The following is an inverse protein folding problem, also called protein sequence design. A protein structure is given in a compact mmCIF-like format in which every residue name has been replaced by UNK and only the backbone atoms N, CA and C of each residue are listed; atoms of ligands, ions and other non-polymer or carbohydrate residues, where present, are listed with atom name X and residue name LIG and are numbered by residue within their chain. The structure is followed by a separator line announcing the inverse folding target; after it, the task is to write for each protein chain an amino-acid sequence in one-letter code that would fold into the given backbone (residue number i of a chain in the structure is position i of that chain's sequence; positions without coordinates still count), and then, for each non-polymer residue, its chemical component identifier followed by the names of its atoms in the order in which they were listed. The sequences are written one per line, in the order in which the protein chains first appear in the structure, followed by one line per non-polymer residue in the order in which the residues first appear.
data_IF_049496950812
#
_entry.id   IF_049496950812
#
_cell.length_a   1.000
_cell.length_b   1.000
_cell.length_c   1.000
_cell.angle_alpha   90.00
_cell.angle_beta   90.00
_cell.angle_gamma   90.00
#
_symmetry.space_group_name_H-M   'P 1'
#
loop_
_entity.id
_entity.type
_entity.pdbx_description
1 polymer ?
#
# COMPACT_ATOMS: atom_id res chain seq x y z
N UNK A 1 89.00 -28.38 18.17
CA UNK A 1 88.87 -27.11 17.34
C UNK A 1 87.34 -27.19 16.72
N UNK A 2 86.10 -26.61 16.80
CA UNK A 2 85.00 -26.81 16.63
C UNK A 2 84.38 -26.36 15.29
N UNK A 3 83.99 -27.35 14.24
CA UNK A 3 84.03 -26.79 12.80
C UNK A 3 82.46 -26.82 12.74
N UNK A 4 82.39 -24.84 12.32
CA UNK A 4 81.11 -24.66 12.53
C UNK A 4 80.59 -24.91 10.77
N UNK A 5 79.41 -25.77 11.10
CA UNK A 5 78.45 -26.11 9.57
C UNK A 5 77.69 -24.61 9.09
N UNK A 6 77.91 -23.73 8.00
CA UNK A 6 77.70 -23.29 7.81
C UNK A 6 76.52 -23.62 6.82
N UNK A 7 74.96 -23.33 7.62
CA UNK A 7 73.66 -22.91 6.31
C UNK A 7 73.73 -22.07 5.43
N UNK A 8 73.71 -22.12 4.06
CA UNK A 8 73.80 -21.70 3.13
C UNK A 8 71.67 -21.12 3.05
N UNK A 9 71.59 -20.23 3.43
CA UNK A 9 70.45 -19.55 3.04
C UNK A 9 70.15 -19.41 2.05
N UNK A 10 69.05 -20.42 1.20
CA UNK A 10 68.50 -19.91 -0.07
C UNK A 10 67.46 -18.69 -0.07
N UNK A 11 67.51 -17.83 -0.57
CA UNK A 11 66.68 -16.64 -0.73
C UNK A 11 65.48 -17.48 -2.01
N UNK A 12 64.28 -16.58 -1.91
CA UNK A 12 63.87 -16.95 -2.99
C UNK A 12 63.69 -16.23 -4.60
N UNK A 13 63.33 -16.92 -5.50
CA UNK A 13 63.63 -16.56 -7.06
C UNK A 13 62.44 -15.82 -7.45
N UNK A 14 62.94 -15.01 -8.41
CA UNK A 14 61.83 -14.22 -8.48
C UNK A 14 60.65 -14.63 -9.34
N UNK A 15 60.42 -15.72 -9.78
CA UNK A 15 59.87 -16.31 -10.63
C UNK A 15 58.72 -16.67 -9.38
N UNK A 16 59.49 -17.76 -8.48
CA UNK A 16 58.61 -17.83 -7.27
C UNK A 16 57.61 -17.03 -6.64
N UNK A 17 58.28 -15.64 -6.37
CA UNK A 17 57.67 -14.55 -6.00
C UNK A 17 56.52 -14.37 -7.17
N UNK A 18 56.78 -14.32 -8.27
CA UNK A 18 55.85 -13.77 -9.17
C UNK A 18 54.59 -15.39 -9.17
N UNK A 19 54.74 -16.18 -9.29
CA UNK A 19 53.87 -17.46 -8.93
C UNK A 19 53.14 -17.29 -7.42
N UNK A 20 53.43 -17.11 -6.77
CA UNK A 20 53.41 -16.98 -4.88
C UNK A 20 52.14 -15.21 -5.14
N UNK A 21 52.02 -14.44 -6.14
CA UNK A 21 51.29 -12.97 -6.40
C UNK A 21 50.57 -13.48 -6.83
N UNK A 22 51.01 -14.45 -8.31
CA UNK A 22 49.12 -14.74 -9.42
C UNK A 22 48.48 -15.03 -8.38
N UNK A 23 49.25 -16.53 -7.53
CA UNK A 23 48.34 -17.04 -6.91
C UNK A 23 47.42 -16.55 -5.78
N UNK A 24 48.10 -15.41 -4.99
CA UNK A 24 47.37 -14.71 -3.99
C UNK A 24 46.29 -13.90 -5.08
N UNK A 25 47.03 -13.09 -5.95
CA UNK A 25 45.29 -12.15 -6.54
C UNK A 25 44.56 -13.34 -6.78
N UNK A 26 44.45 -14.31 -7.46
CA UNK A 26 43.27 -15.54 -7.90
C UNK A 26 42.42 -16.22 -6.57
N UNK A 27 43.37 -15.86 -5.38
CA UNK A 27 42.76 -16.37 -4.20
C UNK A 27 41.93 -15.26 -3.31
N UNK A 28 42.45 -14.15 -3.47
CA UNK A 28 41.59 -12.68 -3.40
C UNK A 28 40.41 -12.76 -4.32
N UNK A 29 40.40 -12.88 -5.50
CA UNK A 29 39.09 -12.46 -6.38
C UNK A 29 38.43 -13.82 -6.03
N UNK A 30 38.66 -15.00 -5.67
CA UNK A 30 37.54 -16.07 -5.33
C UNK A 30 36.78 -15.70 -4.31
N UNK A 31 37.83 -15.27 -3.33
CA UNK A 31 37.42 -14.87 -1.39
C UNK A 31 36.24 -13.74 -2.30
N UNK A 32 36.56 -12.45 -2.64
CA UNK A 32 35.85 -11.43 -2.92
C UNK A 32 34.75 -11.69 -3.60
N UNK A 33 34.94 -12.69 -4.68
CA UNK A 33 33.91 -13.34 -5.39
C UNK A 33 32.37 -13.76 -4.18
N UNK A 34 32.70 -14.60 -3.64
CA UNK A 34 32.01 -15.29 -2.85
C UNK A 34 31.86 -14.31 -1.20
N UNK A 35 32.17 -13.19 -0.83
CA UNK A 35 31.48 -12.44 -0.54
C UNK A 35 30.73 -11.47 -0.86
N UNK A 36 30.80 -10.84 -2.15
CA UNK A 36 30.09 -10.28 -3.10
C UNK A 36 28.37 -10.63 -3.31
N UNK A 37 28.74 -12.68 -3.70
CA UNK A 37 27.54 -13.18 -4.34
C UNK A 37 26.47 -13.50 -2.51
N UNK A 38 27.60 -13.15 -1.44
CA UNK A 38 26.52 -13.90 -0.13
C UNK A 38 26.13 -12.64 0.39
N UNK A 39 26.54 -11.01 0.18
CA UNK A 39 26.34 -9.64 0.49
C UNK A 39 24.83 -9.90 -0.39
N UNK A 40 24.48 -9.81 -1.66
CA UNK A 40 24.05 -9.84 -2.46
C UNK A 40 22.11 -10.90 -2.40
N UNK A 41 23.04 -12.38 -1.64
CA UNK A 41 21.46 -13.00 -1.41
C UNK A 41 21.39 -12.80 -0.05
N UNK A 42 22.31 -12.10 0.58
CA UNK A 42 21.81 -11.60 2.05
C UNK A 42 21.03 -10.45 2.14
N UNK A 43 20.95 -9.67 1.18
CA UNK A 43 19.77 -7.93 0.94
C UNK A 43 18.82 -8.71 0.42
N UNK A 44 18.68 -9.48 -0.78
CA UNK A 44 17.50 -10.12 -1.21
C UNK A 44 16.60 -10.85 -0.38
N UNK A 45 17.28 -11.67 0.32
CA UNK A 45 16.48 -12.43 1.84
C UNK A 45 15.81 -11.71 2.51
N UNK A 46 16.32 -10.37 3.14
CA UNK A 46 15.96 -9.32 3.62
C UNK A 46 15.04 -8.61 3.13
N UNK A 47 14.91 -7.96 1.63
CA UNK A 47 13.62 -7.55 1.14
C UNK A 47 12.48 -8.79 1.13
N UNK A 48 12.80 -9.73 0.68
CA UNK A 48 11.74 -10.81 0.49
C UNK A 48 11.27 -10.68 2.19
N UNK A 49 11.70 -11.08 3.37
CA UNK A 49 11.48 -10.69 4.66
C UNK A 49 10.89 -9.63 4.86
N UNK A 50 11.16 -8.30 4.63
CA UNK A 50 10.61 -7.40 5.09
C UNK A 50 9.01 -7.02 4.22
N UNK A 51 9.15 -8.00 2.94
CA UNK A 51 7.98 -7.68 1.93
C UNK A 51 6.65 -8.81 3.10
N UNK A 52 6.90 -9.96 3.13
CA UNK A 52 6.29 -10.65 3.85
C UNK A 52 6.04 -10.40 4.93
N UNK A 53 6.90 -9.42 6.11
CA UNK A 53 6.35 -8.74 7.11
C UNK A 53 5.27 -8.10 7.15
N UNK A 54 5.42 -6.86 6.05
CA UNK A 54 4.62 -6.52 5.76
C UNK A 54 3.21 -6.65 5.16
N UNK A 55 3.40 -7.63 4.45
CA UNK A 55 2.11 -8.28 3.73
C UNK A 55 0.96 -9.07 4.62
N UNK A 56 2.03 -9.32 6.12
CA UNK A 56 1.19 -10.28 7.33
C UNK A 56 0.23 -8.88 7.90
N UNK A 57 1.17 -8.02 8.11
CA UNK A 57 0.30 -6.92 8.85
C UNK A 57 -0.41 -6.41 8.02
N UNK A 58 -0.76 -6.17 7.15
CA UNK A 58 -2.04 -5.80 5.73
C UNK A 58 -2.93 -6.84 6.18
N UNK A 59 -2.75 -8.18 6.02
CA UNK A 59 -3.79 -9.31 6.36
C UNK A 59 -4.08 -9.09 7.66
N UNK A 60 -3.42 -8.87 8.33
CA UNK A 60 -3.92 -8.44 10.34
C UNK A 60 -5.03 -7.56 10.32
N UNK A 61 -4.24 -6.51 9.59
CA UNK A 61 -5.58 -5.47 10.05
C UNK A 61 -6.93 -5.35 9.32
N UNK A 62 -6.82 -6.20 7.50
CA UNK A 62 -7.41 -6.51 7.04
C UNK A 62 -8.56 -7.83 7.85
N UNK A 63 -8.31 -8.69 8.38
CA UNK A 63 -8.73 -9.22 9.81
C UNK A 63 -9.76 -8.54 10.23
N UNK A 64 -8.88 -7.52 11.11
CA UNK A 64 -9.23 -6.47 12.21
C UNK A 64 -10.68 -6.01 11.83
N UNK A 65 -10.85 -5.70 10.55
CA UNK A 65 -11.75 -4.83 9.90
C UNK A 65 -12.66 -5.73 9.58
N UNK A 66 -12.72 -6.79 9.06
CA UNK A 66 -13.65 -7.69 8.66
C UNK A 66 -14.61 -8.67 9.96
N UNK A 67 -13.38 -8.69 11.05
CA UNK A 67 -14.21 -9.04 12.26
C UNK A 67 -14.91 -8.50 12.55
N UNK A 68 -15.15 -6.80 12.60
CA UNK A 68 -16.48 -6.21 12.93
C UNK A 68 -16.85 -5.30 11.52
N UNK A 69 -16.81 -5.82 10.56
CA UNK A 69 -17.75 -5.45 9.59
C UNK A 69 -19.22 -5.96 10.18
N UNK A 70 -19.84 -4.97 9.62
CA UNK A 70 -21.56 -4.85 9.40
C UNK A 70 -22.20 -5.42 8.12
N UNK A 71 -22.79 -6.69 8.88
CA UNK A 71 -23.95 -7.32 7.66
C UNK A 71 -25.64 -7.45 8.23
N UNK A 72 -26.33 -6.56 7.10
CA UNK A 72 -27.73 -6.98 8.20
C UNK A 72 -28.42 -7.84 6.60
N UNK A 73 -29.35 -8.43 7.80
CA UNK A 73 -30.50 -9.60 7.07
C UNK A 73 -32.04 -8.77 6.02
N UNK A 74 -31.47 -7.50 5.39
CA UNK A 74 -31.99 -6.59 4.99
C UNK A 74 -32.48 -6.61 3.31
N UNK A 75 -31.70 -7.30 3.00
CA UNK A 75 -31.97 -7.78 1.42
C UNK A 75 -30.78 -6.55 0.69
N UNK A 76 -30.25 -5.77 1.50
CA UNK A 76 -29.17 -4.75 0.93
C UNK A 76 -27.76 -5.11 0.75
N UNK A 77 -26.74 -5.01 -0.56
CA UNK A 77 -25.69 -4.57 -0.10
C UNK A 77 -24.57 -4.16 0.80
N UNK A 78 -24.05 -4.44 1.59
CA UNK A 78 -23.39 -4.50 2.67
C UNK A 78 -21.65 -4.50 2.54
N UNK A 79 -21.60 -5.03 1.87
CA UNK A 79 -20.06 -4.95 1.41
C UNK A 79 -19.94 -5.98 -0.68
N UNK A 80 -19.17 -4.92 -1.24
CA UNK A 80 -19.28 -5.39 -2.93
C UNK A 80 -17.76 -5.60 -3.06
N UNK A 81 -17.49 -6.65 -4.54
CA UNK A 81 -16.54 -6.82 -4.24
C UNK A 81 -16.08 -6.42 -6.11
N UNK A 82 -15.62 -5.79 -6.37
CA UNK A 82 -15.70 -5.37 -8.03
C UNK A 82 -13.72 -5.67 -8.24
N UNK A 83 -13.69 -5.87 -9.56
CA UNK A 83 -12.57 -6.12 -10.41
C UNK A 83 -12.76 -4.85 -11.38
N UNK A 84 -12.09 -4.35 -11.50
CA UNK A 84 -11.60 -2.97 -12.72
C UNK A 84 -11.55 -3.50 -13.59
N UNK A 85 -12.14 -2.94 -14.63
CA UNK A 85 -12.37 -3.56 -16.10
C UNK A 85 -13.00 -4.57 -16.31
N UNK A 86 -13.34 -5.34 -15.46
CA UNK A 86 -13.79 -6.88 -15.95
C UNK A 86 -15.28 -6.23 -17.25
N UNK A 87 -14.77 -7.06 -17.72
CA UNK A 87 -16.44 -7.15 -18.54
C UNK A 87 -17.83 -7.09 -18.69
N UNK A 88 -18.51 -5.92 -18.18
CA UNK A 88 -19.71 -5.79 -17.81
C UNK A 88 -19.80 -5.03 -16.65
N UNK A 89 -18.51 -4.53 -15.87
CA UNK A 89 -18.23 -3.85 -14.43
C UNK A 89 -18.59 -2.41 -14.98
N UNK A 90 -18.83 -1.28 -13.74
CA UNK A 90 -18.64 -0.13 -13.56
C UNK A 90 -17.60 0.87 -13.93
N UNK A 91 -18.71 1.28 -14.95
CA UNK A 91 -17.40 2.48 -16.09
C UNK A 91 -16.61 3.28 -15.81
N UNK A 92 -16.46 2.88 -14.63
CA UNK A 92 -14.96 4.12 -13.45
C UNK A 92 -13.44 3.74 -12.93
N UNK A 93 -13.79 2.28 -12.91
CA UNK A 93 -12.36 1.98 -12.30
C UNK A 93 -11.24 1.35 -13.07
N UNK A 94 -10.36 2.84 -13.02
CA UNK A 94 -9.12 2.06 -13.86
C UNK A 94 -8.35 1.39 -13.27
N UNK A 95 -7.76 0.27 -14.25
CA UNK A 95 -6.73 -0.49 -13.85
C UNK A 95 -5.33 -0.08 -13.75
N UNK A 96 -4.52 -0.76 -12.95
CA UNK A 96 -3.19 -0.53 -12.70
C UNK A 96 -2.63 -1.25 -14.03
N UNK A 97 -1.55 -0.62 -14.45
CA UNK A 97 -0.44 -0.79 -15.31
C UNK A 97 0.30 -1.77 -14.76
N UNK A 98 0.16 -3.58 -15.78
CA UNK A 98 0.79 -4.31 -15.52
C UNK A 98 0.54 -5.17 -14.70
N UNK A 99 -0.62 -4.91 -14.13
CA UNK A 99 -1.69 -6.01 -13.48
C UNK A 99 -2.97 -6.21 -14.38
N UNK A 100 -3.45 -7.50 -14.38
CA UNK A 100 -4.60 -7.70 -14.80
C UNK A 100 -5.65 -7.74 -14.14
N UNK A 101 -6.81 -7.22 -14.83
CA UNK A 101 -8.28 -6.70 -14.01
C UNK A 101 -8.60 -7.70 -12.78
N UNK A 102 -8.47 -8.87 -12.91
CA UNK A 102 -8.73 -9.92 -11.95
C UNK A 102 -7.83 -10.07 -10.92
N UNK A 103 -6.83 -9.47 -11.07
CA UNK A 103 -5.69 -9.95 -9.77
C UNK A 103 -5.92 -8.84 -9.34
N UNK A 104 -6.69 -7.42 -9.31
CA UNK A 104 -6.63 -6.14 -8.56
C UNK A 104 -8.22 -6.26 -7.93
N UNK A 105 -9.08 -6.56 -7.07
CA UNK A 105 -9.97 -6.71 -6.41
C UNK A 105 -10.28 -5.48 -5.86
N UNK A 106 -11.17 -4.54 -5.56
CA UNK A 106 -11.27 -3.88 -4.95
C UNK A 106 -12.47 -4.29 -3.69
N UNK A 107 -11.94 -4.66 -2.82
CA UNK A 107 -13.16 -4.60 -1.72
C UNK A 107 -13.72 -3.81 -0.81
N UNK A 108 -15.16 -3.54 -0.96
CA UNK A 108 -15.74 -2.41 -0.45
C UNK A 108 -16.93 -2.87 0.83
N UNK A 109 -16.88 -2.13 2.04
CA UNK A 109 -17.33 -2.79 3.20
C UNK A 109 -17.61 -1.71 3.97
N UNK A 110 -18.68 -2.22 5.36
CA UNK A 110 -18.65 -1.26 6.38
C UNK A 110 -18.17 -1.76 7.46
N UNK A 111 -17.32 -1.34 9.09
CA UNK A 111 -16.51 -1.91 9.44
C UNK A 111 -17.13 -1.02 10.95
N UNK A 112 -16.02 -1.95 11.76
CA UNK A 112 -15.53 -0.70 13.36
C UNK A 112 -14.24 -0.94 13.37
N UNK A 113 -13.66 -0.02 12.61
CA UNK A 113 -11.95 -0.32 13.10
C UNK A 113 -11.89 0.35 14.08
N UNK A 114 -10.77 -0.19 14.99
CA UNK A 114 -10.22 0.10 16.57
C UNK A 114 -9.23 1.28 16.27
N UNK A 115 -8.75 1.74 15.09
CA UNK A 115 -7.71 2.36 14.78
C UNK A 115 -8.97 4.21 14.01
N UNK A 116 -10.02 3.73 13.70
CA UNK A 116 -10.69 5.22 13.17
C UNK A 116 -10.79 6.17 13.97
N UNK A 117 -10.79 7.46 13.03
CA UNK A 117 -10.51 8.64 13.89
C UNK A 117 -12.21 9.00 14.23
N UNK A 118 -11.42 9.21 15.81
CA UNK A 118 -13.14 9.24 17.00
C UNK A 118 -13.21 10.63 17.52
N UNK A 119 -12.23 11.32 17.19
CA UNK A 119 -12.36 13.42 17.55
C UNK A 119 -12.06 14.04 15.88
N UNK A 120 -12.96 15.32 15.97
CA UNK A 120 -12.92 15.85 14.89
C UNK A 120 -12.03 17.18 15.19
N UNK A 121 -11.11 17.71 14.92
CA UNK A 121 -10.45 18.90 14.99
C UNK A 121 -10.94 20.08 14.00
N UNK A 122 -12.23 20.16 13.44
CA UNK A 122 -12.99 20.84 13.09
C UNK A 122 -13.67 22.12 14.15
N UNK A 123 -12.66 22.76 14.58
CA UNK A 123 -12.75 23.85 15.28
C UNK A 123 -11.83 24.45 16.41
N UNK A 124 -11.92 25.02 17.57
CA UNK A 124 -11.43 25.02 18.37
C UNK A 124 -11.04 23.92 19.75
N UNK A 125 -12.26 23.57 19.85
CA UNK A 125 -12.49 22.52 20.69
C UNK A 125 -12.90 21.31 20.22
N UNK A 126 -11.44 20.41 20.34
CA UNK A 126 -11.56 18.52 19.75
C UNK A 126 -12.99 18.10 20.35
N UNK A 127 -14.04 17.75 19.07
CA UNK A 127 -15.55 16.79 19.56
C UNK A 127 -15.33 15.68 19.06
N UNK A 128 -16.08 14.60 19.91
CA UNK A 128 -16.06 13.61 19.58
C UNK A 128 -17.27 13.33 18.60
N UNK A 129 -16.42 12.17 17.47
CA UNK A 129 -17.59 11.89 16.51
C UNK A 129 -18.10 10.99 16.34
N UNK A 130 -19.83 11.12 16.36
CA UNK A 130 -20.79 10.00 16.58
C UNK A 130 -20.70 8.89 15.91
N UNK A 131 -21.24 7.98 16.05
CA UNK A 131 -21.33 6.42 15.60
C UNK A 131 -19.96 5.87 15.69
N UNK A 132 -20.10 4.96 15.39
CA UNK A 132 -19.19 3.77 15.14
C UNK A 132 -18.52 2.93 13.96
N UNK A 133 -19.90 2.87 12.82
CA UNK A 133 -20.05 1.95 11.55
C UNK A 133 -19.14 3.64 10.25
N UNK A 134 -18.07 2.72 10.21
CA UNK A 134 -17.36 3.84 9.21
C UNK A 134 -17.42 2.64 7.59
N UNK A 135 -16.94 3.20 6.75
CA UNK A 135 -17.15 2.98 5.46
C UNK A 135 -15.56 2.48 4.98
N UNK A 136 -15.66 1.53 5.10
CA UNK A 136 -13.65 0.50 4.74
C UNK A 136 -13.57 0.51 2.97
N UNK A 137 -12.65 0.63 2.62
CA UNK A 137 -12.39 0.19 0.84
C UNK A 137 -10.76 -0.18 0.86
N UNK A 138 -10.66 -1.77 0.51
CA UNK A 138 -8.92 -2.29 -0.06
C UNK A 138 -9.24 -2.09 -1.04
N UNK A 139 -7.92 -1.48 -1.67
CA UNK A 139 -7.41 -1.90 -3.32
C UNK A 139 -6.02 -2.10 -3.43
N UNK A 140 -5.60 -2.42 -4.42
CA UNK A 140 -3.79 -2.07 -4.94
C UNK A 140 -4.08 -1.33 -5.15
N UNK A 141 -2.38 -0.30 -4.86
CA UNK A 141 -2.30 0.69 -6.13
C UNK A 141 -0.89 0.85 -6.27
N UNK A 142 -0.29 2.46 -6.12
CA UNK A 142 0.96 2.89 -6.37
C UNK A 142 1.47 3.89 -5.62
N UNK A 143 2.29 3.75 -5.37
CA UNK A 143 2.64 5.17 -4.39
C UNK A 143 4.24 5.03 -4.02
N UNK A 144 4.67 6.76 -4.41
CA UNK A 144 5.86 7.19 -4.51
C UNK A 144 6.46 7.07 -3.07
N UNK A 145 7.84 6.03 -3.09
CA UNK A 145 8.05 6.25 -1.56
C UNK A 145 8.71 8.13 -1.06
N UNK A 146 8.92 8.86 -1.60
CA UNK A 146 9.03 9.90 -2.13
C UNK A 146 8.54 11.38 -1.52
N UNK A 147 7.63 11.48 -1.53
CA UNK A 147 6.29 11.88 -0.72
C UNK A 147 6.07 12.95 -1.54
N UNK A 148 5.54 13.29 -3.09
CA UNK A 148 5.13 13.48 -3.92
C UNK A 148 4.08 12.81 -4.74
N UNK A 149 3.08 12.43 -4.20
CA UNK A 149 2.03 11.77 -4.84
C UNK A 149 1.77 12.14 -6.24
N UNK A 150 1.66 11.47 -7.46
CA UNK A 150 1.81 11.31 -8.53
C UNK A 150 3.58 11.27 -9.40
N UNK A 151 4.35 11.41 -8.77
CA UNK A 151 6.05 11.46 -9.35
C UNK A 151 5.45 9.88 -9.81
N UNK A 152 5.81 9.67 -11.36
CA UNK A 152 5.64 8.77 -11.89
C UNK A 152 7.40 7.80 -11.98
N UNK A 153 8.19 8.59 -11.44
CA UNK A 153 9.74 8.50 -11.60
C UNK A 153 9.71 7.33 -10.24
N UNK A 154 9.42 6.78 -9.46
CA UNK A 154 9.63 5.51 -8.49
C UNK A 154 8.17 5.64 -8.07
N UNK A 155 7.77 4.44 -8.25
CA UNK A 155 6.26 3.71 -7.86
C UNK A 155 6.40 2.67 -7.20
N UNK A 156 6.51 2.03 -6.46
CA UNK A 156 5.89 1.10 -5.43
C UNK A 156 4.51 0.42 -4.91
N UNK A 157 4.32 -0.68 -5.40
CA UNK A 157 2.93 -1.54 -5.13
C UNK A 157 2.78 -1.33 -3.63
N UNK A 158 1.34 -1.00 -3.52
CA UNK A 158 1.18 -0.95 -2.09
C UNK A 158 -0.80 -1.56 -2.24
N UNK A 159 -0.88 -1.95 -0.86
CA UNK A 159 -2.36 -2.25 -0.46
C UNK A 159 -2.77 -0.94 0.26
N UNK A 160 -3.79 -0.50 -0.37
CA UNK A 160 -4.64 0.91 0.15
C UNK A 160 -5.74 0.57 0.42
N UNK A 161 -5.51 0.87 2.09
CA UNK A 161 -6.67 0.60 3.33
C UNK A 161 -6.95 2.43 3.18
N UNK A 162 -8.24 2.59 2.97
CA UNK A 162 -9.44 3.55 3.36
C UNK A 162 -10.53 3.76 4.43
N UNK A 163 -10.43 4.74 5.18
CA UNK A 163 -11.57 4.67 6.19
C UNK A 163 -11.87 5.97 6.08
N UNK A 164 -13.12 6.31 6.16
CA UNK A 164 -13.99 7.22 6.80
C UNK A 164 -14.69 7.41 7.64
N UNK A 165 -14.37 8.48 8.29
CA UNK A 165 -14.93 8.63 9.60
C UNK A 165 -16.71 8.26 10.08
N UNK A 166 -17.34 7.72 11.07
CA UNK A 166 -18.42 7.21 11.71
C UNK A 166 -19.70 7.90 10.92
N UNK A 167 -19.23 9.03 11.60
CA UNK A 167 -20.39 10.48 10.96
C UNK A 167 -20.92 10.80 9.69
N UNK A 168 -19.50 10.68 8.55
CA UNK A 168 -19.65 10.50 6.90
C UNK A 168 -19.91 9.93 6.56
N UNK A 169 -19.32 8.39 7.28
CA UNK A 169 -20.43 7.24 6.56
C UNK A 169 -21.65 7.04 6.70
N UNK A 170 -22.36 7.90 8.51
CA UNK A 170 -23.50 7.57 8.39
C UNK A 170 -24.47 8.76 7.78
N UNK A 171 -24.01 10.08 7.63
CA UNK A 171 -24.53 11.31 6.84
C UNK A 171 -24.54 10.63 5.38
N UNK A 172 -23.91 10.15 4.45
CA UNK A 172 -23.29 10.16 3.04
C UNK A 172 -23.78 8.32 2.51
N UNK A 173 -23.05 7.32 3.61
CA UNK A 173 -23.24 6.03 3.04
C UNK A 173 -24.14 5.37 3.27
N UNK A 174 -24.75 5.80 4.48
CA UNK A 174 -26.31 4.81 4.69
C UNK A 174 -27.15 5.27 4.34
N UNK A 175 -27.49 6.69 3.67
CA UNK A 175 -28.67 6.25 3.06
C UNK A 175 -28.77 6.22 1.62
N UNK A 176 -27.62 5.89 0.68
CA UNK A 176 -27.23 5.56 -0.51
C UNK A 176 -28.26 3.83 -0.40
N UNK A 177 -27.32 3.05 0.51
CA UNK A 177 -27.76 1.73 0.87
C UNK A 177 -28.89 1.78 1.13
N UNK A 178 -29.75 2.45 2.23
CA UNK A 178 -31.19 2.45 2.43
C UNK A 178 -32.07 3.40 1.23
N UNK A 179 -31.85 3.62 0.08
CA UNK A 179 -33.04 3.78 -0.56
C UNK A 179 -33.87 2.83 -1.08
N UNK A 180 -35.29 2.99 -0.45
CA UNK A 180 -36.36 2.17 -0.68
C UNK A 180 -36.18 1.78 -2.60
N UNK A 181 -35.44 0.94 -2.74
CA UNK A 181 -35.73 0.51 -4.03
C UNK A 181 -37.35 -0.12 -4.32
N UNK A 182 -38.00 0.67 -5.70
CA UNK A 182 -39.06 0.30 -5.86
C UNK A 182 -39.25 -0.84 -6.72
N UNK A 183 -39.43 -1.83 -6.13
CA UNK A 183 -38.96 -3.35 -6.84
C UNK A 183 -37.76 -3.41 -7.15
N UNK A 184 -37.52 -5.17 -6.63
CA UNK A 184 -35.69 -5.53 -7.31
C UNK A 184 -35.42 -5.32 -8.29
N UNK A 185 -35.26 -4.64 -9.12
CA UNK A 185 -34.81 -4.11 -10.50
C UNK A 185 -33.17 -4.15 -10.33
N UNK A 186 -32.68 -4.94 -11.32
CA UNK A 186 -31.47 -4.70 -11.51
C UNK A 186 -30.69 -3.42 -11.65
N UNK A 187 -29.86 -3.74 -11.09
CA UNK A 187 -28.56 -2.82 -10.85
C UNK A 187 -28.63 -1.13 -10.89
N UNK A 188 -28.48 -0.30 -9.95
CA UNK A 188 -27.38 0.74 -9.94
C UNK A 188 -27.72 1.42 -8.36
N UNK A 189 -28.74 1.43 -8.25
CA UNK A 189 -29.17 2.29 -6.69
C UNK A 189 -29.17 1.41 -5.60
N UNK A 190 -27.67 1.78 -4.80
CA UNK A 190 -27.61 1.70 -2.85
C UNK A 190 -26.84 0.69 -3.05
N UNK A 191 -25.33 0.55 -3.84
CA UNK A 191 -24.19 -0.45 -3.11
C UNK A 191 -23.35 0.36 -2.75
N UNK A 192 -22.39 -0.06 -2.16
CA UNK A 192 -21.06 0.29 -1.77
C UNK A 192 -20.52 1.16 -2.71
N UNK A 193 -19.99 0.53 -4.21
CA UNK A 193 -19.93 1.19 -5.13
C UNK A 193 -20.41 2.32 -5.68
N UNK A 194 -21.38 2.62 -5.69
CA UNK A 194 -21.83 3.66 -5.88
C UNK A 194 -21.71 5.28 -4.69
N UNK A 195 -21.45 4.47 -3.34
CA UNK A 195 -20.87 5.77 -2.58
C UNK A 195 -19.29 5.68 -2.59
N UNK A 196 -18.19 4.67 -2.95
CA UNK A 196 -16.93 5.34 -3.29
C UNK A 196 -16.30 5.70 -4.37
N UNK A 197 -17.62 5.63 -5.52
CA UNK A 197 -17.13 6.15 -6.80
C UNK A 197 -17.88 6.82 -7.55
N UNK A 198 -18.91 6.55 -7.35
CA UNK A 198 -20.28 7.60 -8.26
C UNK A 198 -21.02 8.90 -7.24
N UNK A 199 -20.46 9.08 -6.16
CA UNK A 199 -21.17 9.81 -4.73
C UNK A 199 -19.80 10.83 -4.82
N UNK A 200 -20.51 12.25 -4.59
CA UNK A 200 -18.87 13.34 -3.56
C UNK A 200 -19.49 12.87 -1.96
N UNK A 201 -18.36 12.51 -1.85
CA UNK A 201 -17.97 12.19 -0.53
C UNK A 201 -17.04 12.91 0.69
N UNK A 202 -17.10 12.99 1.94
CA UNK A 202 -16.46 14.28 3.08
C UNK A 202 -15.48 13.30 3.70
N UNK A 203 -14.13 13.54 3.99
CA UNK A 203 -13.19 13.07 4.82
C UNK A 203 -12.65 14.09 5.47
N UNK A 204 -12.05 13.45 6.18
CA UNK A 204 -10.78 14.42 7.39
C UNK A 204 -9.42 13.87 6.71
N UNK A 205 -9.08 14.92 6.32
CA UNK A 205 -7.51 14.67 5.22
C UNK A 205 -6.62 14.14 6.49
N UNK A 206 -5.33 13.15 6.80
CA UNK A 206 -4.88 12.59 7.54
C UNK A 206 -3.19 14.10 7.14
N UNK A 207 -3.22 14.89 6.32
CA UNK A 207 -1.59 15.00 5.75
C UNK A 207 -1.83 16.73 5.86
N UNK A 208 -2.72 17.10 6.87
CA UNK A 208 -2.62 18.77 7.23
C UNK A 208 -2.27 19.75 6.47
N UNK A 209 -3.12 19.90 5.52
CA UNK A 209 -3.75 21.60 4.72
C UNK A 209 -4.28 21.81 5.73
N UNK A 210 -3.88 22.33 6.81
CA UNK A 210 -4.47 23.16 7.63
C UNK A 210 -5.08 24.38 6.45
N UNK A 211 -6.31 24.30 6.70
CA UNK A 211 -7.58 25.21 6.52
C UNK A 211 -9.03 24.46 7.41
N UNK A 212 -8.73 25.31 8.31
CA UNK A 212 -9.94 25.02 9.36
C UNK A 212 -11.25 24.40 8.77
N UNK A 213 -11.05 23.02 9.47
CA UNK A 213 -12.50 22.58 9.65
C UNK A 213 -13.27 22.10 8.20
N UNK A 214 -12.41 22.10 7.09
CA UNK A 214 -12.87 21.89 6.06
C UNK A 214 -12.74 20.13 5.51
N UNK A 215 -13.92 19.04 5.56
CA UNK A 215 -14.19 18.38 5.34
C UNK A 215 -13.55 18.07 3.25
N UNK A 216 -13.23 17.59 3.16
CA UNK A 216 -12.33 17.72 1.59
C UNK A 216 -13.52 16.73 0.74
N UNK A 217 -14.55 17.43 -0.31
CA UNK A 217 -15.15 16.55 -1.04
C UNK A 217 -14.40 16.05 -2.16
N UNK A 218 -14.45 14.90 -2.21
CA UNK A 218 -13.64 14.35 -3.19
C UNK A 218 -14.86 13.78 -4.23
N UNK A 219 -14.31 14.17 -5.80
CA UNK A 219 -15.23 14.03 -6.53
C UNK A 219 -14.25 13.00 -7.75
N UNK A 220 -14.70 11.47 -7.13
CA UNK A 220 -14.58 10.24 -7.89
C UNK A 220 -13.05 10.28 -7.59
N UNK A 221 -13.21 8.62 -6.90
CA UNK A 221 -12.00 7.80 -7.27
C UNK A 221 -11.89 7.54 -8.70
N UNK A 222 -12.47 7.43 -9.54
CA UNK A 222 -12.32 6.99 -10.86
C UNK A 222 -11.57 7.25 -11.74
N UNK A 223 -10.68 8.77 -11.59
CA UNK A 223 -9.73 9.07 -12.90
C UNK A 223 -8.33 9.09 -11.97
N UNK A 224 -7.43 8.27 -12.22
CA UNK A 224 -6.49 8.82 -12.00
C UNK A 224 -5.33 7.89 -13.54
N UNK A 225 -5.78 8.53 -14.65
CA UNK A 225 -5.22 8.19 -15.66
C UNK A 225 -4.43 9.59 -15.77
N UNK A 226 -4.60 10.94 -15.30
CA UNK A 226 -4.65 12.02 -15.25
C UNK A 226 -4.25 12.49 -13.85
N UNK A 227 -2.66 12.48 -13.07
CA UNK A 227 -1.68 13.10 -12.97
C UNK A 227 -1.28 14.30 -13.02
N UNK A 228 -2.25 15.09 -13.85
CA UNK A 228 -2.05 16.08 -14.64
C UNK A 228 -3.27 17.06 -14.19
N UNK A 229 -2.79 18.22 -13.84
CA UNK A 229 -3.10 19.58 -13.92
C UNK A 229 -4.46 20.94 -13.29
N UNK A 230 -5.05 19.26 -12.37
CA UNK A 230 -6.05 20.79 -11.08
C UNK A 230 -6.77 20.44 -10.37
N UNK A 231 -6.35 19.02 -9.74
CA UNK A 231 -7.00 18.22 -8.47
C UNK A 231 -6.20 18.19 -7.74
N UNK A 232 -5.73 18.74 -6.93
CA UNK A 232 -4.66 18.71 -5.84
C UNK A 232 -5.23 17.65 -4.59
N UNK A 233 -6.27 17.14 -4.63
CA UNK A 233 -6.87 16.86 -3.83
C UNK A 233 -7.48 15.36 -3.93
N UNK A 234 -7.57 14.54 -5.00
CA UNK A 234 -7.64 13.33 -5.72
C UNK A 234 -7.26 12.18 -6.14
N UNK A 235 -5.54 12.36 -5.24
CA UNK A 235 -4.66 11.01 -5.20
C UNK A 235 -5.00 10.66 -3.99
N UNK A 236 -5.46 9.20 -3.77
CA UNK A 236 -5.19 8.16 -2.81
C UNK A 236 -5.02 8.82 -1.28
N UNK A 237 -4.84 9.91 -0.42
CA UNK A 237 -4.32 9.88 0.89
C UNK A 237 -5.52 9.97 1.25
N UNK A 238 -6.22 8.62 2.17
CA UNK A 238 -6.97 8.88 3.33
C UNK A 238 -7.09 7.28 4.03
N UNK A 239 -5.90 7.45 4.41
CA UNK A 239 -5.26 6.79 6.00
C UNK A 239 -3.87 6.63 6.27
N UNK A 240 -3.52 6.93 7.16
CA UNK A 240 -1.63 6.46 8.10
C UNK A 240 -1.45 4.72 7.35
N UNK A 241 -2.27 4.13 7.16
CA UNK A 241 -2.20 2.90 6.96
C UNK A 241 -2.06 2.30 5.51
N UNK A 242 -1.73 3.31 5.16
CA UNK A 242 -1.26 2.54 3.49
C UNK A 242 -0.18 1.62 3.65
N UNK A 243 -0.01 0.45 3.34
CA UNK A 243 0.67 -0.44 3.60
C UNK A 243 1.56 -1.22 2.31
N UNK A 244 2.90 -0.20 2.15
CA UNK A 244 3.45 -0.38 0.86
C UNK A 244 4.67 -1.57 1.34
N UNK A 245 4.38 -2.57 0.14
CA UNK A 245 4.83 -3.99 -0.08
C UNK A 245 6.12 -4.00 -1.13
N UNK A 246 7.20 -3.45 -0.16
CA UNK A 246 8.65 -3.11 -1.44
C UNK A 246 9.31 -4.28 -1.13
N UNK A 247 9.49 -4.41 -2.76
CA UNK A 247 10.20 -5.06 -3.22
C UNK A 247 11.24 -4.33 -4.13
N UNK A 248 12.24 -4.15 -3.87
CA UNK A 248 13.62 -3.63 -4.16
C UNK A 248 14.33 -4.43 -5.35
N UNK A 249 14.26 -5.08 -6.56
CA UNK A 249 14.85 -5.89 -7.01
C UNK A 249 15.60 -5.09 -7.85
#
# INVERSE_FOLDING_TARGET
MKTFVRHSRRGFTLVELLVASAIMIVLVLIVTKVAVDTLSAYDKVVADLSTQAEARSVLDSMERDLNTAVFRPDGRCWMEVIAPQATGDASGLLKLANISSDLQPVLMFFASPNDRTRWSTSGSVRTAISGETCAVSYRMGRRSPFDVPGATIQQVYCVQRTVIDAQNTFNEAIPILTVPTAALSTVTTGTPFTYWYNASRSYISPYGASTTGTLISSTQMASSGALDAANTNTGWTMDEQNFCAQNVV
#
